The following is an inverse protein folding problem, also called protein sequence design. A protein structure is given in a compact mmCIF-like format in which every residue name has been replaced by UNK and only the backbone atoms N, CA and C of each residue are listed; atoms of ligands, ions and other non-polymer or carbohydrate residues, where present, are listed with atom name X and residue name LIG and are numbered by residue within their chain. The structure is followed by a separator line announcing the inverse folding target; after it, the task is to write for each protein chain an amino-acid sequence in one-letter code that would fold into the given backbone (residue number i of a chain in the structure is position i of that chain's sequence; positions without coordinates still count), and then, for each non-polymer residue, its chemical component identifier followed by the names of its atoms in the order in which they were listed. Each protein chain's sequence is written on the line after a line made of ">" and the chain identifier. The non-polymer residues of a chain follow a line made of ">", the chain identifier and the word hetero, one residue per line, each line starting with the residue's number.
data_IF_018717948492
#
_entry.id   IF_018717948492
#
_cell.length_a   1.000
_cell.length_b   1.000
_cell.length_c   1.000
_cell.angle_alpha   90.00
_cell.angle_beta   90.00
_cell.angle_gamma   90.00
#
_symmetry.space_group_name_H-M   'P 1'
#
loop_
_entity.id
_entity.type
_entity.pdbx_description
1 polymer ?
#
# COMPACT_ATOMS: atom_id res chain seq x y z
N UNK A 1 8.90 32.30 -28.66
CA UNK A 1 8.33 32.26 -27.41
C UNK A 1 6.57 32.31 -27.33
N UNK A 2 6.18 31.49 -26.91
CA UNK A 2 6.09 30.50 -25.92
C UNK A 2 5.13 29.66 -26.28
N UNK A 3 5.53 28.26 -26.20
CA UNK A 3 4.81 26.88 -25.77
C UNK A 3 4.47 26.84 -24.39
N UNK A 4 2.83 26.96 -24.36
CA UNK A 4 2.51 26.31 -22.95
C UNK A 4 1.87 25.29 -23.27
N UNK A 5 2.51 24.20 -22.64
CA UNK A 5 2.36 23.16 -22.77
C UNK A 5 1.31 22.74 -21.14
N UNK A 6 -0.11 22.63 -21.19
CA UNK A 6 -0.94 21.75 -20.35
C UNK A 6 -0.47 20.73 -19.86
N UNK A 7 -0.24 20.91 -18.30
CA UNK A 7 0.33 19.19 -18.11
C UNK A 7 -1.33 19.02 -17.89
N UNK A 8 -2.05 18.20 -18.43
CA UNK A 8 -3.08 17.33 -17.93
C UNK A 8 -2.75 16.62 -16.67
N UNK A 9 -3.98 16.91 -16.05
CA UNK A 9 -4.16 15.42 -14.45
C UNK A 9 -4.01 14.36 -14.91
N UNK A 10 -2.85 13.26 -14.21
CA UNK A 10 -3.03 12.26 -14.34
C UNK A 10 -4.08 11.63 -13.44
N UNK A 11 -5.43 11.35 -13.44
CA UNK A 11 -6.84 10.64 -13.07
C UNK A 11 -5.75 8.94 -12.56
N UNK A 12 -5.69 9.00 -11.22
CA UNK A 12 -4.88 7.79 -10.44
C UNK A 12 -6.07 7.36 -10.79
N UNK A 13 -6.08 6.14 -11.81
CA UNK A 13 -6.81 5.07 -12.17
C UNK A 13 -6.55 4.23 -11.15
N UNK A 14 -7.66 3.75 -9.99
CA UNK A 14 -7.38 2.61 -9.02
C UNK A 14 -7.11 1.59 -9.95
N UNK A 15 -6.10 0.81 -9.78
CA UNK A 15 -6.02 -0.38 -10.36
C UNK A 15 -7.26 -1.43 -10.07
N UNK A 16 -8.20 -1.87 -10.78
CA UNK A 16 -8.64 -2.71 -11.05
C UNK A 16 -8.44 -4.29 -9.91
N UNK A 17 -8.73 -4.47 -9.15
CA UNK A 17 -8.16 -5.70 -8.35
C UNK A 17 -8.22 -7.04 -9.35
N UNK A 18 -6.62 -7.33 -9.03
CA UNK A 18 -6.34 -8.62 -9.75
C UNK A 18 -7.45 -9.80 -9.76
N UNK A 19 -7.25 -10.78 -10.47
CA UNK A 19 -8.02 -11.93 -10.72
C UNK A 19 -8.04 -12.76 -8.71
N UNK A 20 -8.76 -12.70 -8.10
CA UNK A 20 -8.85 -13.48 -6.91
C UNK A 20 -8.49 -14.98 -7.08
N UNK A 21 -7.49 -15.15 -6.44
CA UNK A 21 -6.34 -16.80 -6.39
C UNK A 21 -7.90 -17.70 -5.62
N UNK A 22 -8.88 -16.96 -4.69
CA UNK A 22 -9.36 -17.34 -3.64
C UNK A 22 -10.45 -18.37 -3.13
N UNK A 23 -10.63 -18.84 -4.81
CA UNK A 23 -11.41 -20.24 -5.13
C UNK A 23 -11.32 -21.54 -4.51
N UNK A 24 -9.78 -21.87 -3.96
CA UNK A 24 -9.70 -23.10 -3.98
C UNK A 24 -8.70 -22.80 -2.58
N UNK A 25 -8.25 -22.21 -1.71
CA UNK A 25 -7.37 -21.67 -0.77
C UNK A 25 -8.23 -21.66 0.68
N UNK A 26 -8.44 -22.60 1.33
CA UNK A 26 -8.83 -22.38 2.92
C UNK A 26 -8.34 -21.67 3.97
N UNK A 27 -7.28 -21.12 3.25
CA UNK A 27 -6.52 -19.89 4.55
C UNK A 27 -7.72 -18.75 4.32
N UNK A 28 -7.38 -17.71 5.24
CA UNK A 28 -8.33 -16.76 5.42
C UNK A 28 -7.44 -15.61 4.94
N UNK A 29 -8.02 -15.02 3.98
CA UNK A 29 -7.14 -13.56 3.15
C UNK A 29 -7.59 -12.85 4.09
N UNK A 30 -6.36 -11.93 4.23
CA UNK A 30 -6.16 -10.93 5.20
C UNK A 30 -6.01 -9.99 4.24
N UNK A 31 -6.63 -8.76 3.88
CA UNK A 31 -6.05 -7.53 2.77
C UNK A 31 -5.31 -6.55 3.85
N UNK A 32 -4.48 -6.21 3.67
CA UNK A 32 -3.44 -5.30 4.43
C UNK A 32 -3.11 -3.87 3.06
N UNK A 33 -2.49 -3.20 3.53
CA UNK A 33 -2.08 -1.80 3.10
C UNK A 33 -0.76 -1.17 3.42
N UNK A 34 0.10 -1.13 2.40
CA UNK A 34 1.15 -0.29 2.98
C UNK A 34 1.60 0.93 2.27
N UNK A 35 2.13 2.07 3.04
CA UNK A 35 2.53 3.22 2.69
C UNK A 35 4.04 3.15 2.30
N UNK A 36 4.11 3.72 1.07
CA UNK A 36 5.17 4.20 0.56
C UNK A 36 5.57 5.92 0.46
N UNK A 37 6.77 6.16 2.04
CA UNK A 37 6.50 7.40 2.49
C UNK A 37 7.72 7.59 1.97
N UNK A 38 7.99 9.04 1.02
CA UNK A 38 8.82 9.71 0.39
C UNK A 38 9.46 10.88 0.91
N UNK A 39 10.56 11.25 1.69
CA UNK A 39 11.12 12.76 2.13
C UNK A 39 12.61 12.26 2.22
N UNK A 40 13.02 13.81 1.05
CA UNK A 40 14.30 14.36 0.96
C UNK A 40 15.09 12.89 -0.04
N UNK A 41 14.51 12.37 -0.81
CA UNK A 41 14.85 11.35 -1.69
C UNK A 41 14.89 9.92 -0.50
N UNK A 42 14.76 10.08 0.55
CA UNK A 42 14.95 8.68 1.76
C UNK A 42 13.32 8.27 1.43
N UNK A 43 12.90 6.72 2.09
CA UNK A 43 12.08 5.85 2.03
C UNK A 43 12.10 5.41 3.41
N UNK A 44 11.13 6.15 4.03
CA UNK A 44 10.26 5.13 5.52
C UNK A 44 10.28 3.76 5.45
N UNK A 45 10.96 3.20 6.50
CA UNK A 45 10.58 1.86 6.84
C UNK A 45 10.50 1.73 8.46
N UNK A 46 10.10 0.61 8.83
CA UNK A 46 10.03 0.69 10.46
C UNK A 46 10.51 -0.76 10.93
N UNK A 47 11.25 -1.28 11.86
CA UNK A 47 11.56 -2.45 12.27
C UNK A 47 10.24 -2.66 13.29
N UNK A 48 10.11 -3.99 12.60
CA UNK A 48 8.81 -4.34 14.00
C UNK A 48 9.11 -5.01 15.49
N UNK A 49 8.60 -4.57 16.50
CA UNK A 49 9.01 -4.45 17.54
C UNK A 49 9.54 -6.32 17.92
N UNK A 50 10.42 -6.23 18.50
CA UNK A 50 11.30 -7.87 18.92
C UNK A 50 10.17 -8.71 19.43
N UNK A 51 8.96 -8.26 20.45
CA UNK A 51 7.71 -9.58 20.94
C UNK A 51 7.08 -9.46 19.48
N UNK A 52 6.70 -8.84 18.81
CA UNK A 52 5.53 -9.51 17.62
C UNK A 52 6.37 -10.43 16.32
N UNK A 53 4.75 -10.89 16.40
CA UNK A 53 5.15 -11.79 15.09
C UNK A 53 6.25 -11.01 13.80
N UNK A 54 6.70 -11.87 13.63
CA UNK A 54 8.18 -11.41 12.50
C UNK A 54 9.20 -10.40 13.36
N UNK A 55 9.24 -10.02 14.57
CA UNK A 55 10.11 -8.86 15.32
C UNK A 55 11.30 -9.18 14.69
N UNK A 56 11.94 -7.57 15.17
CA UNK A 56 13.24 -7.31 14.30
C UNK A 56 13.06 -7.17 12.91
N UNK A 57 11.85 -7.76 11.84
CA UNK A 57 11.97 -7.30 10.63
C UNK A 57 11.75 -5.93 9.85
N UNK A 58 12.45 -5.62 8.67
CA UNK A 58 11.94 -4.21 8.59
C UNK A 58 10.82 -4.35 7.75
N UNK A 59 9.41 -3.28 7.81
CA UNK A 59 8.11 -3.48 7.18
C UNK A 59 7.98 -2.37 6.59
N UNK A 60 6.95 -1.83 5.36
CA UNK A 60 6.10 -0.97 5.50
C UNK A 60 5.27 -0.37 6.41
N UNK A 61 5.34 0.93 6.51
CA UNK A 61 4.08 1.23 7.18
C UNK A 61 2.76 0.98 6.87
N UNK A 62 1.66 0.45 7.10
CA UNK A 62 0.39 0.30 6.70
C UNK A 62 -0.24 -0.75 8.04
N UNK A 63 -1.38 -1.42 7.51
CA UNK A 63 -2.10 -2.07 8.43
C UNK A 63 -3.49 -3.04 7.99
N UNK A 64 -3.78 -3.94 8.62
CA UNK A 64 -4.92 -4.28 8.00
C UNK A 64 -6.12 -3.46 7.81
N UNK A 65 -6.85 -4.06 6.57
CA UNK A 65 -8.17 -3.06 5.84
C UNK A 65 -9.10 -3.80 7.03
N UNK A 66 -9.93 -3.23 8.29
CA UNK A 66 -11.39 -2.90 8.62
C UNK A 66 -12.10 -2.92 7.68
N UNK A 67 -13.55 -4.07 8.10
CA UNK A 67 -14.84 -3.31 7.53
C UNK A 67 -15.00 -2.27 6.89
N UNK A 68 -15.62 -2.07 5.94
CA UNK A 68 -16.10 -0.67 5.26
C UNK A 68 -14.68 0.17 5.16
N UNK A 69 -13.85 -0.13 5.54
CA UNK A 69 -12.65 1.01 4.98
C UNK A 69 -12.34 0.67 3.54
N UNK A 70 -11.87 2.09 2.53
CA UNK A 70 -10.97 1.83 1.64
C UNK A 70 -9.27 1.69 1.91
N UNK A 71 -8.84 0.94 0.86
CA UNK A 71 -7.26 1.15 1.26
C UNK A 71 -6.75 2.22 1.91
N UNK A 72 -7.44 3.42 1.42
CA UNK A 72 -6.54 5.12 1.87
C UNK A 72 -7.41 5.34 3.15
N UNK A 73 -7.45 4.96 3.64
CA UNK A 73 -8.08 5.21 4.88
C UNK A 73 -7.23 4.63 6.07
#
# INVERSE_FOLDING_TARGET
>A
MKSQSRVEGRESRAAAPGPRLSALDPRPIIEVSAGLIFRRGQLLITQRHAGAHLGGLWEFPGGKREAGESFEQ
#
